data_IF_922825004220
#
_entry.id   IF_922825004220
#
_cell.length_a   1.000
_cell.length_b   1.000
_cell.length_c   1.000
_cell.angle_alpha   90.00
_cell.angle_beta   90.00
_cell.angle_gamma   90.00
#
_symmetry.space_group_name_H-M   'P 1'
#
loop_
_entity.id
_entity.type
_entity.pdbx_description
1 polymer ?
#
# COMPACT_ATOMS: atom_id res chain seq x y z
N UNK A 1 19.18 -2.85 -0.18
CA UNK A 1 17.41 -2.71 0.34
C UNK A 1 17.53 -1.41 1.51
N UNK A 2 18.26 -1.28 2.52
CA UNK A 2 18.22 -0.55 3.75
C UNK A 2 18.09 0.71 3.80
N UNK A 3 19.52 1.34 2.42
CA UNK A 3 18.89 3.11 1.92
C UNK A 3 17.77 2.98 1.38
N UNK A 4 17.67 1.78 0.54
CA UNK A 4 16.09 2.18 -0.49
C UNK A 4 14.69 2.57 0.15
N UNK A 5 15.39 1.47 1.34
CA UNK A 5 13.70 1.72 2.70
C UNK A 5 14.13 3.40 2.73
N UNK A 6 15.21 3.76 3.76
CA UNK A 6 14.82 5.14 4.14
C UNK A 6 15.15 5.98 2.97
N UNK A 7 15.67 5.84 2.06
CA UNK A 7 15.18 7.33 0.89
C UNK A 7 13.59 6.90 0.98
N UNK A 8 13.28 6.21 0.41
CA UNK A 8 11.41 6.32 0.29
C UNK A 8 10.89 6.46 1.57
N UNK A 9 10.98 6.47 3.08
CA UNK A 9 10.54 7.01 4.23
C UNK A 9 10.94 8.76 4.27
N UNK A 10 12.26 8.93 3.46
CA UNK A 10 12.41 10.33 4.03
C UNK A 10 12.08 11.34 2.94
N UNK A 11 11.66 10.46 2.03
CA UNK A 11 11.09 11.70 0.55
C UNK A 11 10.01 12.54 1.13
N UNK A 12 9.82 13.93 1.28
CA UNK A 12 8.58 14.76 0.84
C UNK A 12 7.77 14.10 -0.08
N UNK A 13 6.02 14.25 0.33
CA UNK A 13 5.51 13.83 -0.64
C UNK A 13 5.03 14.23 -1.81
N UNK A 14 5.44 15.91 -1.52
CA UNK A 14 5.20 16.50 -2.94
C UNK A 14 6.23 15.57 -3.88
N UNK A 15 7.25 14.96 -3.65
CA UNK A 15 8.51 14.48 -4.43
C UNK A 15 7.97 12.69 -4.60
N UNK A 16 7.57 12.01 -3.77
CA UNK A 16 7.35 10.94 -3.17
C UNK A 16 5.65 10.66 -3.47
N UNK A 17 4.96 10.77 -4.62
CA UNK A 17 3.57 10.37 -4.13
C UNK A 17 3.18 9.56 -5.02
N UNK A 18 1.99 8.51 -4.86
CA UNK A 18 1.75 7.17 -5.31
C UNK A 18 2.72 6.57 -6.60
N UNK A 19 2.29 7.43 -7.97
CA UNK A 19 2.81 7.21 -8.92
C UNK A 19 4.29 7.40 -8.94
N UNK A 20 5.38 8.52 -8.53
CA UNK A 20 6.75 8.01 -7.97
C UNK A 20 7.47 6.99 -7.62
N UNK A 21 6.22 6.80 -6.44
CA UNK A 21 6.99 5.64 -5.86
C UNK A 21 6.74 4.08 -6.81
N UNK A 22 5.31 4.32 -7.49
CA UNK A 22 5.48 3.02 -8.36
C UNK A 22 6.49 2.99 -9.38
N UNK A 23 6.54 4.15 -10.00
CA UNK A 23 7.62 4.59 -10.73
C UNK A 23 9.18 4.06 -10.30
N UNK A 24 9.71 4.30 -9.15
CA UNK A 24 10.56 3.78 -8.40
C UNK A 24 11.07 2.06 -8.09
N UNK A 25 9.88 1.66 -8.01
CA UNK A 25 9.41 0.37 -8.05
C UNK A 25 10.11 -0.51 -8.99
N UNK A 26 8.87 0.11 -10.02
CA UNK A 26 8.92 -0.29 -11.59
C UNK A 26 10.89 -0.24 -12.26
N UNK A 27 11.60 0.80 -11.77
CA UNK A 27 13.04 1.04 -12.13
C UNK A 27 13.80 0.03 -11.10
N UNK A 28 13.84 -0.63 -10.54
CA UNK A 28 13.79 -2.33 -9.89
C UNK A 28 14.63 -2.88 -10.63
N UNK A 29 16.12 -2.94 -10.93
CA UNK A 29 16.59 -3.97 -12.11
C UNK A 29 17.12 -4.69 -11.41
N UNK A 30 16.61 -6.25 -10.54
CA UNK A 30 16.85 -6.42 -10.19
C UNK A 30 16.56 -8.20 -10.92
N UNK A 31 17.89 -8.82 -11.64
CA UNK A 31 17.61 -10.08 -12.04
C UNK A 31 16.53 -11.24 -10.96
N UNK A 32 15.51 -11.54 -11.59
CA UNK A 32 14.57 -12.76 -11.22
C UNK A 32 13.48 -12.02 -10.68
N UNK A 33 13.34 -10.50 -9.91
CA UNK A 33 12.45 -10.29 -9.39
C UNK A 33 11.76 -9.51 -9.83
N UNK A 34 10.29 -9.84 -10.48
CA UNK A 34 8.91 -9.02 -11.40
C UNK A 34 8.72 -8.49 -10.79
N UNK A 35 8.09 -7.12 -11.27
CA UNK A 35 7.67 -6.26 -10.45
C UNK A 35 6.62 -5.76 -11.50
N UNK A 36 5.33 -5.53 -10.64
CA UNK A 36 3.98 -5.70 -11.86
C UNK A 36 3.20 -4.25 -11.41
N UNK A 37 2.60 -3.31 -11.93
CA UNK A 37 1.85 -2.20 -11.30
C UNK A 37 0.57 -2.45 -11.91
N UNK A 38 -0.49 -2.11 -11.30
CA UNK A 38 -2.10 -1.93 -11.22
C UNK A 38 -2.25 -0.70 -11.20
N UNK A 39 -2.36 -0.11 -12.38
CA UNK A 39 -2.89 1.60 -12.19
C UNK A 39 -4.16 1.85 -11.65
N UNK A 40 -5.11 3.14 -11.89
CA UNK A 40 -6.30 3.13 -11.36
C UNK A 40 -7.61 2.63 -12.32
N UNK A 41 -7.34 2.12 -13.68
CA UNK A 41 -8.62 1.81 -14.74
C UNK A 41 -8.14 0.06 -14.30
N UNK A 42 -6.72 -0.16 -13.75
CA UNK A 42 -7.45 -2.29 -13.16
C UNK A 42 -7.64 -2.23 -11.71
N UNK A 43 -7.10 -1.15 -11.39
CA UNK A 43 -7.99 -0.82 -9.63
C UNK A 43 -9.30 -0.91 -9.28
N UNK A 44 -9.80 -0.07 -10.63
CA UNK A 44 -11.49 0.00 -10.78
C UNK A 44 -11.74 -1.34 -11.32
N UNK A 45 -11.72 -2.15 -12.59
CA UNK A 45 -11.60 -3.32 -13.24
C UNK A 45 -12.01 -4.13 -11.85
N UNK A 46 -10.84 -4.39 -10.99
CA UNK A 46 -10.66 -5.61 -10.00
C UNK A 46 -11.67 -5.29 -8.93
N UNK A 47 -12.16 -4.48 -8.62
CA UNK A 47 -12.73 -3.88 -7.60
C UNK A 47 -11.98 -3.58 -6.31
N UNK A 48 -11.30 -3.03 -6.16
CA UNK A 48 -10.21 -2.66 -5.10
C UNK A 48 -11.38 -1.25 -4.35
N UNK A 49 -12.00 -1.20 -4.44
CA UNK A 49 -13.10 -0.11 -3.95
C UNK A 49 -12.85 0.35 -2.30
N UNK A 50 -12.22 0.08 -1.71
CA UNK A 50 -11.97 0.46 -0.32
C UNK A 50 -10.90 1.34 -0.41
N UNK A 51 -9.71 0.64 -1.43
CA UNK A 51 -8.25 0.93 -1.60
C UNK A 51 -8.92 2.69 -2.31
N UNK A 52 -9.64 2.43 -3.20
CA UNK A 52 -9.98 3.57 -4.39
C UNK A 52 -10.83 4.68 -3.56
N UNK A 53 -11.61 4.38 -2.52
CA UNK A 53 -12.08 5.37 -1.77
C UNK A 53 -11.46 6.18 -0.92
N UNK A 54 -9.81 5.83 -0.24
CA UNK A 54 -9.16 6.71 0.55
C UNK A 54 -8.59 7.72 -0.48
N UNK A 55 -8.46 7.27 -2.03
CA UNK A 55 -7.54 8.11 -3.18
C UNK A 55 -8.53 8.78 -3.42
N UNK A 56 -10.13 9.00 -3.43
CA UNK A 56 -11.10 9.87 -4.21
C UNK A 56 -10.36 11.71 -3.41
N UNK A 57 -9.40 12.10 -2.69
CA UNK A 57 -9.93 13.33 -2.41
C UNK A 57 -8.31 13.64 -3.05
N UNK A 58 -7.35 12.75 -3.66
CA UNK A 58 -5.81 13.07 -4.06
C UNK A 58 -6.37 13.27 -5.52
N UNK A 59 -5.46 14.14 -6.09
CA UNK A 59 -5.46 14.68 -7.38
C UNK A 59 -3.89 13.66 -7.91
N UNK A 60 -3.47 12.86 -6.97
CA UNK A 60 -2.69 11.72 -7.27
C UNK A 60 -2.89 10.48 -7.31
N UNK A 61 -3.17 9.24 -9.12
CA UNK A 61 -3.98 8.68 -9.08
C UNK A 61 -3.21 7.67 -7.79
N UNK A 62 -4.36 6.66 -7.39
CA UNK A 62 -3.63 5.37 -7.06
C UNK A 62 -2.96 4.43 -7.83
N UNK A 63 -1.97 3.69 -6.73
CA UNK A 63 -1.35 2.46 -7.47
C UNK A 63 -1.13 1.31 -6.46
N UNK A 64 -1.31 -0.25 -6.99
CA UNK A 64 -0.85 -0.95 -6.14
C UNK A 64 0.57 -1.57 -7.31
N UNK A 65 1.71 -2.02 -6.14
CA UNK A 65 3.07 -2.92 -6.57
C UNK A 65 2.97 -4.07 -6.55
N UNK A 66 3.47 -5.09 -7.14
CA UNK A 66 3.33 -6.34 -6.87
C UNK A 66 4.96 -6.75 -7.46
N UNK A 67 5.43 -7.63 -6.49
CA UNK A 67 6.41 -8.25 -6.42
C UNK A 67 6.93 -9.38 -6.24
N UNK A 68 6.88 -10.26 -7.33
CA UNK A 68 7.43 -11.86 -7.28
C UNK A 68 9.13 -11.77 -7.28
N UNK A 69 8.93 -13.03 -6.55
CA UNK A 69 10.03 -13.56 -6.08
C UNK A 69 10.05 -14.75 -5.99
N UNK A 70 11.04 -15.83 -6.73
CA UNK A 70 10.90 -17.06 -6.78
C UNK A 70 9.69 -18.39 -6.85
N UNK A 71 8.46 -17.70 -7.71
CA UNK A 71 7.18 -17.89 -7.85
C UNK A 71 7.48 -19.80 -8.54
N UNK A 72 7.02 -20.54 -7.56
CA UNK A 72 7.04 -21.94 -8.03
C UNK A 72 5.38 -22.42 -8.66
N UNK A 73 5.49 -23.47 -9.36
CA UNK A 73 4.02 -24.05 -9.52
C UNK A 73 4.19 -25.08 -8.20
N UNK A 74 2.85 -25.27 -7.52
CA UNK A 74 2.81 -25.77 -6.70
C UNK A 74 3.12 -25.00 -5.66
N UNK A 75 3.86 -24.40 -4.85
CA UNK A 75 4.02 -23.61 -3.91
C UNK A 75 3.36 -22.62 -3.20
N UNK A 76 2.99 -22.42 -2.04
CA UNK A 76 2.27 -21.53 -1.80
C UNK A 76 3.30 -20.25 -1.19
N UNK A 77 2.87 -19.10 -1.57
CA UNK A 77 4.26 -17.81 -1.57
C UNK A 77 3.95 -17.86 -0.10
N UNK A 78 4.99 -17.30 0.87
CA UNK A 78 4.95 -16.18 1.50
C UNK A 78 4.28 -14.52 0.96
N UNK A 79 3.51 -13.64 1.96
CA UNK A 79 2.90 -12.74 1.26
C UNK A 79 3.58 -11.50 2.51
N UNK A 80 4.20 -10.97 1.48
CA UNK A 80 4.46 -9.28 2.52
C UNK A 80 3.38 -8.22 1.98
N UNK A 81 2.62 -7.84 2.73
CA UNK A 81 1.69 -6.70 2.98
C UNK A 81 1.76 -5.39 3.90
N UNK A 82 2.72 -4.55 2.52
CA UNK A 82 2.59 -2.71 2.87
C UNK A 82 1.33 -1.72 2.68
N UNK A 83 0.85 -0.81 3.59
CA UNK A 83 0.15 0.10 3.90
C UNK A 83 1.68 1.54 2.95
N UNK A 84 0.82 2.06 2.09
CA UNK A 84 1.59 3.44 1.78
C UNK A 84 0.90 4.11 1.19
N UNK A 85 0.58 4.84 2.38
CA UNK A 85 -0.04 6.38 2.32
C UNK A 85 0.57 7.16 2.01
N UNK A 86 1.43 7.76 0.90
CA UNK A 86 2.06 8.60 1.06
C UNK A 86 2.53 10.18 1.24
N UNK A 87 0.80 10.19 1.86
CA UNK A 87 0.55 11.49 2.69
C UNK A 87 -0.76 11.23 3.66
N UNK A 88 -0.85 11.62 4.90
CA UNK A 88 -2.35 11.31 5.11
C UNK A 88 -2.17 12.69 6.26
N UNK A 89 -3.55 13.38 5.45
CA UNK A 89 -4.27 14.62 5.89
C UNK A 89 -5.07 13.96 7.73
N UNK A 90 -5.68 12.78 7.46
CA UNK A 90 -6.64 12.30 8.03
C UNK A 90 -8.07 12.49 7.08
N UNK A 91 -7.71 13.12 5.51
CA UNK A 91 -9.04 13.27 4.93
C UNK A 91 -9.83 14.11 5.42
N UNK A 92 -11.67 14.14 5.41
CA UNK A 92 -12.25 15.04 6.22
C UNK A 92 -12.39 15.26 7.52
N UNK A 93 -12.04 13.97 8.12
CA UNK A 93 -11.71 13.67 9.46
C UNK A 93 -10.04 14.44 9.95
N UNK A 94 -10.15 15.65 9.47
CA UNK A 94 -8.44 16.06 9.28
C UNK A 94 -7.78 15.81 10.47
N UNK A 95 -6.48 16.14 10.43
CA UNK A 95 -5.50 15.87 11.27
C UNK A 95 -5.55 17.11 12.33
N UNK A 96 -4.44 17.16 13.19
CA UNK A 96 -4.66 18.47 14.02
C UNK A 96 -3.37 19.14 13.02
N UNK A 97 -2.88 20.12 12.53
CA UNK A 97 -1.72 20.76 12.06
C UNK A 97 -0.39 20.80 12.44
N UNK A 98 -0.32 19.86 13.95
CA UNK A 98 1.04 20.03 14.72
C UNK A 98 1.54 18.77 14.27
N UNK A 99 2.54 18.55 13.99
CA UNK A 99 2.72 17.27 13.81
C UNK A 99 2.41 16.23 12.39
N UNK A 100 1.77 17.17 11.48
CA UNK A 100 1.00 16.77 10.33
C UNK A 100 1.89 16.21 9.22
N UNK A 101 3.17 17.07 9.22
CA UNK A 101 4.67 16.61 8.65
C UNK A 101 5.57 15.78 8.67
N UNK A 102 4.85 15.20 9.62
CA UNK A 102 5.16 13.61 10.13
C UNK A 102 4.70 12.54 8.90
N UNK A 103 3.47 12.72 8.71
CA UNK A 103 2.64 12.10 7.54
C UNK A 103 3.49 11.48 6.48
N UNK A 104 4.51 12.30 5.98
CA UNK A 104 4.81 11.26 4.95
C UNK A 104 5.62 10.06 5.24
N UNK A 105 5.64 9.56 6.31
CA UNK A 105 6.11 8.42 6.70
C UNK A 105 5.07 7.71 7.11
N UNK A 106 3.92 7.37 6.80
CA UNK A 106 2.64 6.62 6.96
C UNK A 106 2.11 5.65 5.49
N UNK A 107 4.08 5.69 5.15
CA UNK A 107 4.22 4.67 3.50
C UNK A 107 5.17 3.59 3.87
N UNK A 108 5.06 3.56 5.54
CA UNK A 108 6.63 3.04 6.16
C UNK A 108 6.56 1.68 6.03
N UNK A 109 5.10 1.44 5.73
CA UNK A 109 5.12 -0.39 5.59
C UNK A 109 4.79 -0.81 4.20
N UNK A 110 4.80 -0.19 2.77
CA UNK A 110 5.27 -0.27 1.73
C UNK A 110 6.95 0.02 1.71
N UNK A 111 7.65 0.79 1.99
CA UNK A 111 9.12 0.68 2.02
C UNK A 111 9.82 -0.18 2.23
N UNK A 112 8.92 -0.96 3.63
CA UNK A 112 9.69 -2.27 4.51
C UNK A 112 9.78 -3.17 3.71
N UNK A 113 7.90 -3.39 2.86
CA UNK A 113 8.06 -4.33 1.80
C UNK A 113 8.87 -4.57 0.70
N UNK A 114 9.39 -3.20 0.33
CA UNK A 114 10.32 -2.69 -0.81
C UNK A 114 11.42 -3.62 -0.99
N UNK A 115 12.48 -2.94 0.56
CA UNK A 115 13.64 -2.73 0.66
C UNK A 115 13.51 -4.81 0.98
N UNK A 116 12.45 -5.14 1.71
CA UNK A 116 12.40 -6.80 1.94
C UNK A 116 12.52 -8.00 0.85
N UNK A 117 11.92 -7.38 -0.44
CA UNK A 117 11.78 -7.77 -1.85
C UNK A 117 13.00 -7.94 -2.35
N UNK A 118 13.73 -6.58 -2.29
CA UNK A 118 15.12 -6.46 -2.64
C UNK A 118 16.25 -7.38 -1.82
N UNK A 119 15.95 -7.58 -0.79
CA UNK A 119 17.10 -8.12 -0.16
C UNK A 119 16.89 -10.05 -0.07
N UNK A 120 15.39 -10.11 -0.07
CA UNK A 120 15.27 -11.23 -0.68
C UNK A 120 16.11 -11.80 -2.37
N UNK A 121 16.06 -10.56 -3.17
CA UNK A 121 16.46 -10.94 -4.23
C UNK A 121 17.99 -11.01 -4.43
N UNK A 122 17.99 -10.11 -3.69
CA UNK A 122 19.66 -9.77 -4.24
C UNK A 122 20.67 -11.22 -3.25
N UNK A 123 19.93 -11.52 -1.99
CA UNK A 123 20.23 -13.24 -1.16
C UNK A 123 20.02 -14.12 -1.94
N UNK A 124 18.78 -14.17 -2.71
CA UNK A 124 18.74 -15.44 -3.73
C UNK A 124 18.01 -16.51 -2.86
N UNK A 125 17.12 -15.66 -2.12
CA UNK A 125 16.24 -16.36 -1.48
C UNK A 125 15.75 -17.88 -1.84
N UNK A 126 15.75 -18.60 -1.08
CA UNK A 126 14.78 -20.05 -1.83
C UNK A 126 13.47 -20.04 -1.44
N UNK A 127 12.89 -19.21 -0.84
CA UNK A 127 11.90 -18.99 -0.61
C UNK A 127 10.74 -18.29 -2.08
N UNK A 128 9.38 -18.51 -1.73
CA UNK A 128 8.56 -17.86 -3.28
C UNK A 128 7.76 -17.04 -2.23
N UNK A 129 8.28 -15.60 -2.82
CA UNK A 129 7.24 -14.69 -1.93
C UNK A 129 7.08 -13.73 -2.74
N UNK A 130 5.70 -12.89 -2.07
CA UNK A 130 5.21 -11.84 -3.09
C UNK A 130 5.29 -10.80 -1.83
N UNK A 131 5.44 -9.48 -2.82
CA UNK A 131 5.40 -8.21 -1.89
C UNK A 131 4.11 -7.46 -2.59
N UNK A 132 2.92 -7.18 -1.92
CA UNK A 132 2.25 -6.20 -2.38
C UNK A 132 2.14 -4.76 -1.30
N UNK A 133 1.83 -3.81 -2.00
CA UNK A 133 2.23 -2.63 -1.64
C UNK A 133 0.63 -1.75 -2.25
N UNK A 134 0.18 -1.06 -1.53
CA UNK A 134 -1.02 -0.14 -1.86
C UNK A 134 -0.95 1.11 -1.63
N UNK A 135 -0.42 2.22 -2.46
CA UNK A 135 -0.31 3.25 -2.71
C UNK A 135 -1.04 4.36 -3.06
N UNK A 136 -1.50 5.06 -1.96
CA UNK A 136 -2.80 6.15 -2.05
C UNK A 136 -2.42 7.41 -1.50
N UNK A 137 -3.14 8.74 -1.25
CA UNK A 137 -2.83 9.55 -0.84
C UNK A 137 -4.13 10.00 -0.01
N UNK A 138 -4.16 10.10 1.30
CA UNK A 138 -5.10 10.80 1.75
C UNK A 138 -6.02 12.28 2.08
N UNK A 139 -6.52 12.87 1.62
CA UNK A 139 -6.27 14.40 0.96
C UNK A 139 -8.26 14.46 1.26
N UNK A 140 -8.35 15.95 2.16
CA UNK A 140 -9.62 16.69 2.34
C UNK A 140 -10.10 17.31 0.18
N UNK A 141 -10.56 16.64 0.01
CA UNK A 141 -11.50 17.43 -1.42
C UNK A 141 -13.01 17.13 -1.24
N UNK A 142 -13.82 17.37 -2.70
CA UNK A 142 -14.72 17.63 -2.65
C UNK A 142 -15.47 16.30 -2.89
N UNK A 143 -14.12 15.66 -3.61
CA UNK A 143 -14.95 13.75 -3.99
C UNK A 143 -14.22 13.17 -3.02
N UNK A 144 -13.21 13.78 -1.83
CA UNK A 144 -13.17 12.75 -0.94
C UNK A 144 -14.43 12.47 0.07
N UNK A 145 -14.00 10.56 -0.03
CA UNK A 145 -15.06 9.53 0.94
C UNK A 145 -15.13 10.19 2.40
N UNK A 146 -16.07 10.12 3.13
CA UNK A 146 -17.19 10.96 3.97
C UNK A 146 -17.02 9.95 5.67
N UNK A 147 -17.41 10.31 6.60
CA UNK A 147 -17.65 9.98 7.78
C UNK A 147 -19.00 9.38 6.82
N UNK A 148 -19.62 8.10 7.60
CA UNK A 148 -21.11 7.67 7.06
C UNK A 148 -20.98 7.32 5.96
N UNK A 149 -20.24 7.60 4.79
CA UNK A 149 -20.11 6.53 3.23
C UNK A 149 -19.89 5.44 3.86
N UNK A 150 -20.73 3.98 3.05
CA UNK A 150 -20.85 2.97 2.95
C UNK A 150 -20.16 2.62 1.78
N UNK A 151 -18.89 1.95 1.62
CA UNK A 151 -17.81 1.31 0.46
C UNK A 151 -17.93 -0.30 0.92
N UNK A 152 -18.11 -1.18 -0.37
CA UNK A 152 -17.94 -2.30 -0.61
C UNK A 152 -17.03 -2.66 -1.61
N UNK A 153 -15.98 -3.46 -0.17
CA UNK A 153 -14.27 -3.93 -0.17
C UNK A 153 -14.16 -5.10 -1.53
N UNK A 154 -13.26 -5.09 -2.07
CA UNK A 154 -12.75 -6.32 -3.14
C UNK A 154 -13.43 -7.74 -2.20
N UNK A 155 -13.13 -8.50 -0.91
CA UNK A 155 -14.29 -9.33 -0.45
C UNK A 155 -15.60 -9.18 -0.28
N UNK A 156 -16.10 -8.38 -0.94
CA UNK A 156 -17.74 -8.10 -1.25
C UNK A 156 -18.31 -7.62 0.29
N UNK A 157 -17.73 -8.00 1.42
CA UNK A 157 -18.63 -6.88 2.52
C UNK A 157 -18.44 -5.56 2.57
N UNK A 158 -19.39 -5.01 2.83
CA UNK A 158 -19.30 -3.01 3.20
C UNK A 158 -18.75 -3.00 4.62
N UNK A 159 -18.53 -2.12 4.32
CA UNK A 159 -17.57 -1.14 5.52
C UNK A 159 -18.70 0.38 5.47
N UNK A 160 -18.64 0.39 6.51
CA UNK A 160 -19.30 1.55 7.43
C UNK A 160 -17.81 2.83 7.87
N UNK A 161 -17.35 4.21 6.76
CA UNK A 161 -16.52 4.57 7.07
C UNK A 161 -16.98 5.85 8.33
N UNK A 162 -16.64 5.24 9.50
CA UNK A 162 -17.05 6.29 10.64
C UNK A 162 -15.51 7.15 10.88
N UNK A 163 -14.47 6.74 10.47
CA UNK A 163 -13.14 8.21 10.78
C UNK A 163 -12.55 8.01 9.48
N UNK A 164 -12.19 8.92 8.34
CA UNK A 164 -11.83 8.66 7.29
C UNK A 164 -9.85 8.70 7.44
N UNK A 165 -9.70 8.61 8.69
CA UNK A 165 -8.31 9.00 9.65
C UNK A 165 -8.20 7.48 9.78
N UNK A 166 -8.84 6.83 9.55
CA UNK A 166 -8.50 4.78 9.68
C UNK A 166 -8.55 4.68 8.24
N UNK A 167 -8.19 4.95 7.27
CA UNK A 167 -7.95 4.67 6.18
C UNK A 167 -6.80 3.67 5.49
N UNK A 168 -5.97 3.25 6.23
CA UNK A 168 -4.54 2.15 6.23
C UNK A 168 -5.68 1.04 6.17
N UNK A 169 -6.06 0.53 7.04
CA UNK A 169 -7.00 -0.36 7.05
C UNK A 169 -7.70 -0.79 5.92
N UNK A 170 -8.16 0.23 5.30
CA UNK A 170 -9.07 0.47 3.87
C UNK A 170 -8.37 -0.16 2.79
N UNK A 171 -7.26 0.32 2.93
CA UNK A 171 -5.80 -0.01 2.09
C UNK A 171 -5.63 -1.77 1.84
N UNK A 172 -5.54 -1.81 3.18
CA UNK A 172 -4.63 -3.12 3.33
C UNK A 172 -6.09 -4.34 3.41
N UNK A 173 -7.63 -3.84 3.72
CA UNK A 173 -8.20 -4.98 3.15
C UNK A 173 -8.66 -5.25 1.60
N UNK A 174 -8.48 -4.41 0.58
CA UNK A 174 -8.13 -4.94 -0.74
C UNK A 174 -6.62 -5.75 -1.18
N UNK A 175 -6.13 -5.02 -0.66
CA UNK A 175 -4.58 -5.58 -1.23
C UNK A 175 -4.31 -7.20 -0.54
N UNK A 176 -4.60 -7.72 0.80
CA UNK A 176 -5.03 -8.54 0.85
C UNK A 176 -5.63 -9.38 0.53
N UNK A 177 -7.14 -8.78 0.39
CA UNK A 177 -7.76 -10.20 -0.03
C UNK A 177 -7.89 -10.58 -1.56
N UNK A 178 -7.06 -9.35 -2.52
CA UNK A 178 -6.53 -9.58 -3.52
C UNK A 178 -5.46 -10.80 -3.65
N UNK A 179 -4.58 -10.55 -3.08
CA UNK A 179 -3.18 -11.81 -2.90
C UNK A 179 -3.92 -12.81 -2.17
N UNK A 180 -4.55 -12.88 -1.18
CA UNK A 180 -5.25 -14.37 -1.00
C UNK A 180 -5.98 -15.03 -1.88
N UNK A 181 -6.97 -14.22 -2.79
CA UNK A 181 -7.19 -15.42 -4.08
C UNK A 181 -6.79 -15.42 -4.83
N UNK A 182 -5.86 -14.81 -5.14
CA UNK A 182 -4.72 -14.61 -6.67
C UNK A 182 -3.42 -15.85 -6.19
N UNK A 183 -3.09 -15.81 -5.17
CA UNK A 183 -1.65 -16.70 -4.55
C UNK A 183 -1.93 -18.06 -4.06
N UNK A 184 -3.25 -17.86 -2.99
CA UNK A 184 -3.52 -18.87 -1.88
C UNK A 184 -2.37 -19.10 -1.15
N UNK A 185 -2.36 -17.75 -0.81
CA UNK A 185 -0.24 -17.77 0.39
C UNK A 185 -0.50 -18.88 1.42
N UNK A 186 0.64 -19.61 2.01
CA UNK A 186 1.13 -20.08 3.24
C UNK A 186 0.69 -19.17 4.58
N UNK A 187 1.02 -17.88 4.45
CA UNK A 187 1.30 -17.00 5.45
C UNK A 187 1.31 -15.26 4.73
N UNK A 188 0.73 -14.61 5.77
CA UNK A 188 0.82 -12.83 4.46
C UNK A 188 0.89 -12.48 6.93
N UNK A 189 2.29 -11.44 6.06
CA UNK A 189 2.50 -10.97 6.87
C UNK A 189 2.42 -9.26 6.67
N UNK A 190 1.50 -8.39 6.99
CA UNK A 190 1.44 -7.12 6.44
C UNK A 190 2.66 -5.98 7.35
N UNK A 191 2.49 -4.87 6.92
CA UNK A 191 3.34 -3.91 8.00
C UNK A 191 2.70 -2.30 7.96
N UNK A 192 2.26 -2.00 8.46
CA UNK A 192 1.54 -0.55 8.28
C UNK A 192 1.69 0.39 9.36
N UNK A 193 1.88 1.33 9.56
CA UNK A 193 2.15 2.66 10.13
C UNK A 193 0.54 3.11 10.33
N UNK A 194 -0.21 2.14 11.42
CA UNK A 194 -1.43 1.87 11.73
C UNK A 194 -2.10 3.24 12.42
N UNK A 195 -1.63 2.87 13.55
CA UNK A 195 -2.44 3.58 14.80
C UNK A 195 -1.26 4.22 15.60
N UNK A 196 -1.19 4.88 16.38
CA UNK A 196 -0.63 5.52 17.36
C UNK A 196 -0.38 4.59 18.70
N UNK A 197 -1.56 3.79 18.76
CA UNK A 197 -1.40 2.77 19.99
C UNK A 197 -0.52 2.12 20.28
N UNK A 198 0.32 1.54 19.48
CA UNK A 198 1.81 0.89 19.57
C UNK A 198 2.64 1.57 20.39
N UNK A 199 2.47 3.28 20.79
CA UNK A 199 3.43 4.05 21.35
C UNK A 199 2.96 3.88 22.86
N UNK A 200 2.33 3.03 23.05
CA UNK A 200 1.39 3.09 24.73
C UNK A 200 1.96 1.56 25.23
#
# INVERSE_FOLDING_TARGET
SINTTKELVSDPANILNPIEFADRCKKLNIKGLKVKELDLISLKKIGMRSLLAVSQGSVNEPRVIIFEWNIKKNVKPIILAGKGVTFDTGGISIKPSSGMEEMITDMGGSAVVVGSMINAAMNNSNKSIVGIVGLVENMPDANAYRPGDIIKSLSGQTIEVLNTDAEGRLVLADIITYVQKKYQPSCIIDFATLTGAIMI
#
